data_IF_248895622076
#
_entry.id   IF_248895622076
#
_cell.length_a   1.000
_cell.length_b   1.000
_cell.length_c   1.000
_cell.angle_alpha   90.00
_cell.angle_beta   90.00
_cell.angle_gamma   90.00
#
_symmetry.space_group_name_H-M   'P 1'
#
loop_
_entity.id
_entity.type
_entity.pdbx_description
1 polymer ?
#
# COMPACT_ATOMS: atom_id res chain seq x y z
N UNK A 1 -4.67 -39.85 -11.25
CA UNK A 1 -5.54 -38.44 -11.29
C UNK A 1 -4.49 -37.50 -12.69
N UNK A 2 -5.25 -37.25 -13.74
CA UNK A 2 -4.53 -36.08 -14.87
C UNK A 2 -4.03 -35.27 -14.57
N UNK A 3 -2.89 -34.93 -14.66
CA UNK A 3 -2.55 -33.85 -14.53
C UNK A 3 -2.91 -32.26 -14.49
N UNK A 4 -2.81 -31.34 -13.98
CA UNK A 4 -4.31 -30.43 -13.52
C UNK A 4 -3.59 -29.51 -15.08
N UNK A 5 -4.85 -29.26 -15.75
CA UNK A 5 -4.94 -28.67 -17.11
C UNK A 5 -3.84 -27.09 -16.68
N UNK A 6 -2.79 -26.76 -17.13
CA UNK A 6 -2.32 -25.75 -16.89
C UNK A 6 -2.98 -24.12 -18.31
N UNK A 7 -3.58 -23.86 -17.67
CA UNK A 7 -4.15 -22.30 -17.94
C UNK A 7 -3.03 -21.02 -18.55
N UNK A 8 -2.89 -20.81 -19.68
CA UNK A 8 -2.17 -19.79 -19.87
C UNK A 8 -2.89 -18.31 -19.86
N UNK A 9 -2.55 -17.67 -18.77
CA UNK A 9 -3.45 -16.35 -18.28
C UNK A 9 -2.67 -15.15 -18.91
N UNK A 10 -3.10 -14.55 -19.94
CA UNK A 10 -2.65 -13.26 -20.52
C UNK A 10 -3.77 -12.16 -20.11
N UNK A 11 -4.46 -12.25 -18.84
CA UNK A 11 -5.15 -11.21 -18.30
C UNK A 11 -4.30 -10.13 -17.86
N UNK A 12 -4.55 -8.79 -18.38
CA UNK A 12 -4.00 -7.76 -18.16
C UNK A 12 -3.91 -7.09 -16.87
N UNK A 13 -4.29 -7.48 -15.98
CA UNK A 13 -4.13 -7.36 -14.29
C UNK A 13 -6.01 -7.15 -13.78
N UNK A 14 -6.15 -8.47 -12.38
CA UNK A 14 -4.77 -9.41 -12.03
C UNK A 14 -4.07 -10.01 -13.19
N UNK A 15 -2.96 -10.20 -13.20
CA UNK A 15 -1.83 -10.76 -14.39
C UNK A 15 -1.44 -11.79 -13.79
N UNK A 16 -1.07 -12.93 -14.46
CA UNK A 16 -0.62 -14.51 -14.37
C UNK A 16 0.71 -14.32 -13.64
N UNK A 17 0.75 -14.75 -12.23
CA UNK A 17 2.13 -14.77 -11.39
C UNK A 17 3.01 -16.32 -11.93
N UNK A 18 3.97 -16.00 -11.76
CA UNK A 18 5.32 -16.92 -11.56
C UNK A 18 4.70 -18.38 -11.33
N UNK A 19 4.58 -19.71 -11.17
CA UNK A 19 4.07 -20.69 -10.70
C UNK A 19 5.18 -21.02 -9.34
N UNK A 20 6.46 -20.99 -9.66
CA UNK A 20 7.26 -20.41 -8.01
C UNK A 20 6.92 -19.77 -7.18
N UNK A 21 6.57 -18.43 -7.41
CA UNK A 21 5.98 -18.01 -6.30
C UNK A 21 4.32 -18.30 -6.19
N UNK A 22 3.46 -18.57 -6.74
CA UNK A 22 2.64 -19.59 -6.02
C UNK A 22 2.45 -20.34 -5.27
N UNK A 23 3.67 -20.94 -5.68
CA UNK A 23 4.07 -22.64 -4.24
C UNK A 23 4.53 -22.24 -3.59
N UNK A 24 5.37 -21.02 -3.41
CA UNK A 24 5.84 -20.38 -2.13
C UNK A 24 5.27 -19.85 -1.05
N UNK A 25 3.89 -18.93 -1.70
CA UNK A 25 2.69 -18.35 -1.00
C UNK A 25 2.14 -19.78 -0.42
N UNK A 26 1.94 -21.13 -1.19
CA UNK A 26 1.30 -21.75 -0.94
C UNK A 26 1.54 -22.66 0.50
N UNK A 27 3.12 -22.26 0.74
CA UNK A 27 3.64 -23.22 2.11
C UNK A 27 3.35 -21.99 3.08
N UNK A 28 3.45 -21.13 2.81
CA UNK A 28 3.53 -19.76 4.19
C UNK A 28 1.87 -19.20 4.25
N UNK A 29 1.03 -19.73 3.36
CA UNK A 29 -0.31 -19.31 3.71
C UNK A 29 -1.25 -20.37 5.28
N UNK A 30 -0.12 -21.34 5.52
CA UNK A 30 -0.75 -22.40 6.97
C UNK A 30 0.41 -22.12 8.03
N UNK A 31 1.25 -21.73 7.56
CA UNK A 31 2.62 -21.56 8.47
C UNK A 31 4.01 -20.58 8.01
N UNK A 32 4.08 -19.25 8.28
CA UNK A 32 4.92 -18.14 7.68
C UNK A 32 6.53 -19.11 8.42
N UNK A 33 6.78 -19.47 7.69
CA UNK A 33 8.58 -19.81 7.91
C UNK A 33 8.55 -20.66 8.85
N UNK A 34 7.96 -21.33 9.97
CA UNK A 34 7.83 -22.09 11.39
C UNK A 34 6.96 -21.58 12.64
N UNK A 35 6.53 -20.30 12.44
CA UNK A 35 6.53 -19.38 13.36
C UNK A 35 4.74 -20.12 13.98
N UNK A 36 4.00 -20.78 13.22
CA UNK A 36 2.97 -21.60 13.66
C UNK A 36 1.52 -20.57 13.25
N UNK A 37 1.72 -19.56 12.77
CA UNK A 37 0.83 -18.76 11.69
C UNK A 37 0.81 -18.54 10.74
N UNK A 38 -0.56 -18.19 9.81
CA UNK A 38 -0.33 -17.89 7.97
C UNK A 38 -0.08 -16.53 8.34
N UNK A 39 0.90 -15.83 6.92
CA UNK A 39 1.02 -14.96 6.70
C UNK A 39 -0.62 -13.48 6.80
N UNK A 40 -1.78 -14.16 6.67
CA UNK A 40 -2.84 -13.88 6.66
C UNK A 40 -3.18 -13.56 7.97
N UNK A 41 -3.12 -13.96 8.98
CA UNK A 41 -3.33 -13.95 10.56
C UNK A 41 -2.71 -12.65 11.26
N UNK A 42 -1.34 -12.86 10.23
CA UNK A 42 -0.55 -12.07 10.93
C UNK A 42 -0.47 -10.55 11.49
N UNK A 43 -0.46 -10.03 12.49
CA UNK A 43 -0.43 -8.38 12.71
C UNK A 43 0.47 -7.65 11.92
N UNK A 44 0.04 -7.15 11.02
CA UNK A 44 1.07 -5.35 10.31
C UNK A 44 2.06 -4.83 11.35
N UNK A 45 1.90 -5.26 12.59
CA UNK A 45 2.61 -4.30 13.83
C UNK A 45 3.45 -5.45 14.36
N UNK A 46 3.56 -6.76 14.14
CA UNK A 46 4.43 -7.75 14.52
C UNK A 46 5.84 -7.31 13.71
N UNK A 47 6.57 -7.66 14.60
CA UNK A 47 8.13 -7.60 13.95
C UNK A 47 8.30 -8.88 12.82
N UNK A 48 7.43 -9.78 12.57
CA UNK A 48 7.85 -10.55 11.40
C UNK A 48 6.72 -9.86 10.29
N UNK A 49 6.10 -9.43 10.34
CA UNK A 49 5.67 -8.39 9.26
C UNK A 49 6.38 -6.97 8.45
N UNK A 50 7.08 -6.36 10.06
CA UNK A 50 7.94 -5.47 9.79
C UNK A 50 8.92 -5.96 9.18
N UNK A 51 9.57 -7.06 9.15
CA UNK A 51 10.54 -8.40 8.43
C UNK A 51 9.91 -8.38 7.08
N UNK A 52 9.00 -8.26 6.37
CA UNK A 52 8.64 -8.58 5.06
C UNK A 52 8.32 -7.51 4.51
N UNK A 53 7.74 -6.45 4.83
CA UNK A 53 7.76 -4.89 4.55
C UNK A 53 8.79 -4.38 3.94
N UNK A 54 9.97 -4.19 5.06
CA UNK A 54 11.57 -3.35 4.84
C UNK A 54 12.00 -4.63 4.21
N UNK A 55 11.87 -5.83 3.93
CA UNK A 55 12.60 -6.43 2.66
C UNK A 55 12.22 -6.12 1.26
N UNK A 56 10.44 -6.02 1.19
CA UNK A 56 9.69 -5.81 0.17
C UNK A 56 10.54 -4.17 0.07
N UNK A 57 10.75 -3.36 0.75
CA UNK A 57 10.87 -1.98 0.24
C UNK A 57 12.83 -2.41 0.04
N UNK A 58 13.33 -2.69 0.47
CA UNK A 58 14.75 -2.71 -0.01
C UNK A 58 14.96 -3.60 -1.08
N UNK A 59 13.88 -4.54 -1.41
CA UNK A 59 14.01 -4.82 -2.87
C UNK A 59 13.82 -4.38 -3.91
N UNK A 60 12.81 -3.48 -4.18
CA UNK A 60 11.93 -2.53 -5.04
C UNK A 60 13.26 -1.34 -4.63
N UNK A 61 13.99 -0.86 -3.77
CA UNK A 61 15.83 0.28 -3.87
C UNK A 61 16.79 -0.44 -4.83
N UNK A 62 16.88 -1.95 -4.39
CA UNK A 62 17.98 -2.21 -5.12
C UNK A 62 17.68 -2.46 -6.72
N UNK A 63 16.48 -3.03 -7.18
CA UNK A 63 15.80 -3.41 -8.58
C UNK A 63 15.62 -2.06 -9.50
N UNK A 64 15.43 -0.72 -8.56
CA UNK A 64 15.29 0.15 -9.43
C UNK A 64 16.68 1.34 -8.96
N UNK A 65 17.66 0.90 -8.38
CA UNK A 65 18.44 1.83 -8.33
C UNK A 65 18.37 2.88 -6.99
N UNK A 66 17.25 3.00 -6.49
CA UNK A 66 16.46 4.28 -5.81
C UNK A 66 16.85 4.72 -4.92
N UNK A 67 17.41 6.31 -5.20
CA UNK A 67 18.23 7.27 -4.32
C UNK A 67 17.80 7.20 -2.64
N UNK A 68 18.64 8.03 -2.07
CA UNK A 68 18.27 7.68 -0.83
C UNK A 68 17.39 8.67 -0.17
N UNK A 69 17.18 10.10 -0.84
CA UNK A 69 16.42 11.56 -1.28
C UNK A 69 14.69 10.59 -1.65
N UNK A 70 14.60 9.57 -1.31
CA UNK A 70 13.27 8.94 -1.82
C UNK A 70 13.09 8.17 -1.01
N UNK A 71 11.60 7.99 -0.86
CA UNK A 71 10.88 7.29 0.35
C UNK A 71 9.95 6.18 -0.93
N UNK A 72 9.89 5.04 -0.52
CA UNK A 72 9.07 4.02 -1.33
C UNK A 72 8.27 3.54 -0.29
N UNK A 73 6.87 3.51 -0.34
CA UNK A 73 5.73 3.18 0.34
C UNK A 73 4.58 2.24 -0.32
N UNK A 74 4.17 1.50 0.35
CA UNK A 74 3.34 0.60 -0.31
C UNK A 74 1.44 1.10 0.57
N UNK A 75 0.76 2.00 -0.66
CA UNK A 75 -0.30 2.17 -0.31
C UNK A 75 -1.76 1.07 -0.53
N UNK A 76 -3.13 1.75 -0.57
CA UNK A 76 -4.33 0.62 -1.25
C UNK A 76 -5.01 1.95 -2.02
N UNK A 77 -5.62 1.25 -3.09
CA UNK A 77 -6.35 2.07 -4.06
C UNK A 77 -6.51 1.91 -5.12
N UNK A 78 -5.02 1.45 -5.58
CA UNK A 78 -3.94 1.14 -7.22
C UNK A 78 -3.93 1.84 -7.90
N UNK A 79 -4.27 2.41 -8.94
CA UNK A 79 -4.16 3.12 -9.99
C UNK A 79 -5.15 4.37 -9.68
N UNK A 80 -6.26 3.75 -9.35
CA UNK A 80 -7.49 4.67 -9.59
C UNK A 80 -6.93 5.35 -7.84
N UNK A 81 -6.80 4.98 -7.04
CA UNK A 81 -6.67 6.05 -6.04
C UNK A 81 -5.35 6.90 -6.22
N UNK A 82 -4.76 6.39 -6.43
CA UNK A 82 -3.71 7.31 -7.24
C UNK A 82 -3.74 8.75 -7.92
N UNK A 83 -4.41 8.24 -8.77
CA UNK A 83 -5.51 9.43 -9.83
C UNK A 83 -5.80 10.93 -9.01
N UNK A 84 -6.61 10.89 -7.90
CA UNK A 84 -6.82 11.15 -6.62
C UNK A 84 -5.58 11.79 -5.79
N UNK A 85 -4.90 10.55 -5.21
CA UNK A 85 -3.69 11.18 -4.06
C UNK A 85 -2.51 11.42 -4.70
N UNK A 86 -2.38 11.73 -6.06
CA UNK A 86 -1.16 12.21 -6.63
C UNK A 86 -1.70 14.00 -6.41
N UNK A 87 -2.93 14.45 -7.09
CA UNK A 87 -3.33 16.20 -6.90
C UNK A 87 -3.84 16.22 -5.30
N UNK A 88 -4.37 15.30 -4.60
CA UNK A 88 -3.94 15.99 -3.70
C UNK A 88 -2.63 16.13 -3.22
N UNK A 89 -1.99 15.37 -3.25
CA UNK A 89 -0.46 15.70 -2.38
C UNK A 89 0.50 16.69 -2.94
N UNK A 90 0.28 16.80 -4.32
CA UNK A 90 1.30 17.42 -4.76
C UNK A 90 0.93 19.23 -5.93
N UNK A 91 -0.50 18.92 -6.06
CA UNK A 91 -1.01 20.34 -6.86
C UNK A 91 -0.82 21.51 -5.72
N UNK A 92 -0.67 21.30 -4.80
CA UNK A 92 -1.21 22.67 -3.27
C UNK A 92 0.65 23.22 -3.79
N UNK A 93 1.70 22.09 -4.66
CA UNK A 93 3.31 22.73 -4.61
C UNK A 93 3.42 23.62 -4.84
N UNK A 94 2.91 25.09 -6.28
CA UNK A 94 2.92 25.76 -6.17
C UNK A 94 1.35 26.36 -6.15
N UNK A 95 1.21 27.52 -5.87
CA UNK A 95 0.51 28.66 -5.50
C UNK A 95 -0.68 28.73 -6.50
N UNK A 96 -0.75 28.55 -7.99
CA UNK A 96 -1.70 28.77 -8.94
C UNK A 96 -2.65 27.61 -8.86
N UNK A 97 -1.99 25.88 -7.99
CA UNK A 97 -2.35 24.76 -8.31
C UNK A 97 -2.70 24.09 -9.50
N UNK A 98 -2.22 24.45 -10.30
CA UNK A 98 -1.76 24.09 -11.72
C UNK A 98 -0.94 22.75 -11.95
N UNK A 99 -1.62 21.48 -13.01
CA UNK A 99 -1.14 20.68 -13.02
C UNK A 99 -0.86 20.07 -14.46
N UNK A 100 -0.38 19.71 -15.50
CA UNK A 100 -0.11 19.62 -16.45
C UNK A 100 0.10 18.11 -16.92
N UNK A 101 -0.92 17.17 -17.93
CA UNK A 101 -1.45 16.02 -18.08
C UNK A 101 -1.24 15.86 -19.48
N UNK A 102 -0.12 14.48 -19.94
CA UNK A 102 0.13 14.28 -21.41
C UNK A 102 -0.86 12.91 -21.77
N UNK A 103 -1.80 13.42 -22.33
CA UNK A 103 -2.97 11.98 -22.78
C UNK A 103 -2.64 11.75 -23.62
N UNK A 104 -2.09 10.04 -23.77
CA UNK A 104 -2.31 9.03 -24.34
C UNK A 104 -3.00 7.96 -24.51
N UNK A 105 -3.93 8.09 -23.90
CA UNK A 105 -4.66 6.57 -23.48
C UNK A 105 -5.84 6.77 -22.39
N UNK A 106 -6.46 5.95 -22.04
CA UNK A 106 -7.56 5.73 -21.24
C UNK A 106 -7.18 6.19 -19.83
N UNK A 107 -5.76 5.59 -18.94
CA UNK A 107 -5.66 6.03 -18.11
C UNK A 107 -5.37 7.45 -17.80
N UNK A 108 -4.54 7.67 -18.72
CA UNK A 108 -4.04 9.04 -18.54
C UNK A 108 -5.08 10.25 -18.66
N UNK A 109 -6.28 10.21 -19.33
CA UNK A 109 -7.34 10.85 -19.65
C UNK A 109 -8.28 10.53 -18.27
N UNK A 110 -8.28 9.25 -17.48
CA UNK A 110 -8.98 9.28 -16.10
C UNK A 110 -8.46 10.29 -15.03
N UNK A 111 -6.93 10.19 -15.23
CA UNK A 111 -5.94 10.35 -14.22
C UNK A 111 -6.43 12.53 -14.42
N UNK A 112 -6.25 12.76 -15.38
CA UNK A 112 -6.90 14.16 -15.82
C UNK A 112 -7.78 14.70 -15.21
N UNK A 113 -9.17 14.13 -15.68
CA UNK A 113 -10.33 14.07 -15.12
C UNK A 113 -10.25 14.06 -13.49
N UNK A 114 -9.93 13.17 -12.68
CA UNK A 114 -9.99 13.15 -11.29
C UNK A 114 -9.18 14.04 -10.66
N UNK A 115 -7.77 15.01 -11.64
CA UNK A 115 -7.22 15.72 -11.03
C UNK A 115 -8.02 17.48 -10.88
N UNK A 116 -9.04 17.39 -11.71
CA UNK A 116 -9.83 18.75 -11.75
C UNK A 116 -10.82 19.18 -11.27
N UNK A 117 -10.93 17.96 -10.29
CA UNK A 117 -12.02 18.02 -8.61
C UNK A 117 -10.48 19.24 -7.91
N UNK A 118 -9.16 18.78 -7.94
CA UNK A 118 -8.92 19.76 -7.28
C UNK A 118 -7.76 21.31 -7.18
N UNK A 119 -7.95 21.15 -8.74
CA UNK A 119 -7.28 22.31 -9.41
C UNK A 119 -7.29 22.42 -10.62
N UNK A 120 -6.20 23.39 -10.93
CA UNK A 120 -6.40 23.57 -12.70
C UNK A 120 -5.81 22.84 -13.70
N UNK A 121 -5.85 22.04 -14.64
CA UNK A 121 -5.56 20.55 -15.54
C UNK A 121 -5.44 21.14 -16.40
N UNK A 122 -4.10 21.38 -17.09
CA UNK A 122 -3.71 21.78 -18.63
C UNK A 122 -3.67 20.26 -19.45
N UNK A 123 -4.23 20.15 -20.42
CA UNK A 123 -3.34 19.07 -21.31
C UNK A 123 -2.86 19.20 -21.85
N UNK A 124 -1.45 19.04 -22.50
CA UNK A 124 -0.20 20.06 -22.61
C UNK A 124 -0.29 19.57 -24.45
N UNK A 125 -1.47 19.05 -25.11
CA UNK A 125 -1.42 18.89 -26.60
C UNK A 125 -2.91 19.07 -26.71
N UNK A 126 -3.05 19.07 -28.13
CA UNK A 126 -4.37 19.16 -28.69
C UNK A 126 -5.17 17.62 -28.46
N UNK A 127 -6.43 17.63 -28.14
CA UNK A 127 -7.32 16.84 -28.52
C UNK A 127 -7.09 15.13 -29.41
N UNK A 128 -6.18 14.35 -28.93
CA UNK A 128 -5.91 13.29 -30.08
C UNK A 128 -7.81 12.54 -30.51
N UNK A 129 -7.98 12.69 -31.83
CA UNK A 129 -8.66 11.67 -32.22
C UNK A 129 -8.59 10.24 -32.11
N UNK A 130 -7.83 9.48 -31.78
CA UNK A 130 -7.48 8.35 -31.50
C UNK A 130 -5.77 8.17 -30.84
N UNK A 131 -5.87 7.39 -29.76
CA UNK A 131 -5.07 7.21 -28.95
C UNK A 131 -3.93 5.92 -29.51
N UNK A 132 -3.31 6.48 -30.85
CA UNK A 132 -2.07 5.49 -31.65
C UNK A 132 -0.72 6.20 -31.46
N UNK A 133 -0.80 7.15 -31.08
CA UNK A 133 0.97 7.62 -31.07
C UNK A 133 0.96 8.52 -29.71
N UNK A 134 2.05 8.77 -29.34
CA UNK A 134 2.54 9.71 -28.58
C UNK A 134 2.85 11.05 -29.19
N UNK A 135 2.29 12.08 -28.89
CA UNK A 135 2.29 13.08 -29.55
C UNK A 135 3.83 13.80 -29.94
N UNK A 136 4.65 14.70 -30.27
CA UNK A 136 5.83 14.76 -29.97
C UNK A 136 6.32 15.35 -28.82
N UNK A 137 6.97 15.29 -28.25
CA UNK A 137 7.51 16.60 -27.03
C UNK A 137 7.77 18.04 -27.11
N UNK A 138 8.47 18.17 -28.60
CA UNK A 138 8.78 19.58 -28.99
C UNK A 138 7.27 20.48 -28.99
N UNK A 139 6.25 19.92 -29.37
CA UNK A 139 4.94 20.55 -29.32
C UNK A 139 3.96 20.83 -27.88
N UNK A 140 4.50 20.06 -27.13
CA UNK A 140 3.61 20.43 -25.83
C UNK A 140 3.74 21.36 -25.38
N UNK A 141 2.64 22.26 -24.71
CA UNK A 141 2.82 23.68 -24.16
C UNK A 141 2.41 23.12 -22.25
N UNK A 142 3.68 23.37 -22.27
CA UNK A 142 3.81 23.16 -20.65
C UNK A 142 3.60 24.49 -20.03
N UNK A 143 2.85 24.18 -18.87
CA UNK A 143 2.44 25.22 -17.94
C UNK A 143 3.93 25.83 -17.44
N UNK A 144 4.27 27.37 -17.68
CA UNK A 144 5.44 27.43 -16.63
C UNK A 144 5.24 27.42 -15.28
N UNK A 145 4.11 27.41 -14.21
CA UNK A 145 3.20 27.40 -13.19
C UNK A 145 2.71 25.74 -12.35
N UNK A 146 2.66 24.77 -13.36
CA UNK A 146 2.60 23.74 -13.09
C UNK A 146 3.52 22.89 -12.08
N UNK A 147 2.60 22.55 -10.90
CA UNK A 147 3.22 21.82 -9.88
C UNK A 147 3.42 20.84 -9.97
N UNK A 148 3.35 20.00 -11.39
CA UNK A 148 3.70 18.84 -11.74
C UNK A 148 3.60 18.39 -13.30
N UNK A 149 3.90 17.42 -14.01
CA UNK A 149 3.86 16.99 -14.90
C UNK A 149 3.38 15.61 -15.34
N UNK A 150 1.92 15.08 -15.44
CA UNK A 150 1.48 13.88 -15.25
C UNK A 150 1.47 13.05 -16.84
N UNK A 151 1.94 11.64 -16.67
CA UNK A 151 1.93 11.04 -18.03
C UNK A 151 1.62 9.43 -17.41
N UNK A 152 0.88 8.52 -17.90
CA UNK A 152 1.36 6.94 -18.12
C UNK A 152 1.85 6.77 -18.99
N UNK A 153 3.01 5.52 -18.75
CA UNK A 153 4.42 5.34 -18.88
C UNK A 153 3.90 4.49 -20.31
N UNK A 154 2.14 3.03 -20.42
CA UNK A 154 1.87 2.05 -20.60
C UNK A 154 0.65 2.11 -20.56
N UNK A 155 0.14 2.75 -21.48
CA UNK A 155 -1.75 2.74 -21.96
C UNK A 155 -1.99 1.35 -22.10
N UNK A 156 -2.14 0.29 -21.24
CA UNK A 156 -2.75 -0.48 -21.54
C UNK A 156 -4.08 -1.25 -22.28
N UNK A 157 -4.85 -0.18 -22.77
CA UNK A 157 -6.04 -0.58 -23.26
C UNK A 157 -5.80 -0.07 -24.96
N UNK A 158 -4.86 0.78 -25.04
CA UNK A 158 -4.41 1.60 -26.63
C UNK A 158 -3.28 0.95 -26.66
N UNK A 159 -2.39 -0.03 -26.13
CA UNK A 159 -0.72 -0.34 -26.78
C UNK A 159 0.07 0.59 -26.95
N UNK A 160 -0.13 1.68 -26.21
CA UNK A 160 1.22 2.82 -26.67
C UNK A 160 2.06 3.11 -24.90
N UNK A 161 3.29 2.51 -25.46
CA UNK A 161 3.87 2.71 -24.42
C UNK A 161 5.38 3.93 -24.88
N UNK A 162 5.46 4.60 -23.63
CA UNK A 162 7.08 5.29 -23.71
C UNK A 162 8.06 4.77 -23.74
N UNK A 163 9.23 4.86 -25.04
CA UNK A 163 10.29 4.65 -24.70
C UNK A 163 11.77 5.15 -24.32
N UNK A 164 11.02 6.80 -23.74
CA UNK A 164 11.44 7.74 -23.66
C UNK A 164 11.21 8.15 -21.46
N UNK A 165 12.36 9.52 -21.28
CA UNK A 165 11.19 9.65 -20.37
C UNK A 165 11.27 11.06 -20.69
N UNK A 166 9.85 11.74 -20.65
CA UNK A 166 9.81 13.43 -21.06
C UNK A 166 11.14 14.41 -20.22
N UNK A 167 11.44 14.89 -20.98
CA UNK A 167 12.01 16.10 -20.36
C UNK A 167 10.18 17.36 -20.13
N UNK A 168 10.90 17.89 -19.11
CA UNK A 168 9.64 18.00 -18.69
C UNK A 168 9.97 19.98 -18.01
N UNK A 169 11.57 20.08 -18.54
CA UNK A 169 12.21 21.71 -18.41
C UNK A 169 12.35 21.86 -16.82
N UNK A 170 12.43 20.78 -15.80
CA UNK A 170 12.59 21.09 -14.39
C UNK A 170 11.38 20.94 -13.54
N UNK A 171 10.22 20.82 -14.58
CA UNK A 171 9.31 20.65 -13.83
C UNK A 171 9.21 18.88 -13.10
N UNK A 172 8.32 19.13 -11.82
CA UNK A 172 8.45 17.65 -11.37
C UNK A 172 7.61 16.44 -12.02
N UNK A 173 8.03 15.53 -12.43
CA UNK A 173 7.62 14.89 -13.31
C UNK A 173 7.00 13.59 -12.35
N UNK A 174 5.59 13.24 -12.84
CA UNK A 174 4.68 12.00 -12.38
C UNK A 174 4.27 10.92 -13.32
N UNK A 175 4.92 9.90 -12.83
CA UNK A 175 4.54 8.75 -13.83
C UNK A 175 3.71 7.66 -12.82
N UNK A 176 2.22 7.23 -13.97
CA UNK A 176 1.96 5.92 -13.52
C UNK A 176 2.74 4.70 -14.53
N UNK A 177 3.30 4.06 -13.86
CA UNK A 177 4.08 2.63 -14.34
C UNK A 177 3.33 1.58 -13.98
N UNK A 178 2.08 1.26 -13.67
CA UNK A 178 1.56 0.07 -13.37
C UNK A 178 1.51 -1.15 -13.95
N UNK A 179 1.87 -0.79 -15.57
CA UNK A 179 1.38 -1.96 -16.69
C UNK A 179 2.78 -1.85 -17.17
N UNK A 180 3.85 -1.60 -16.80
CA UNK A 180 5.03 -1.30 -17.22
C UNK A 180 6.41 -1.48 -15.98
N UNK A 181 6.42 -1.22 -14.81
CA UNK A 181 7.12 -1.49 -13.68
C UNK A 181 7.80 -2.35 -13.30
N UNK A 182 8.90 -2.13 -13.15
CA UNK A 182 10.02 -3.94 -12.88
C UNK A 182 10.03 -4.16 -14.39
N UNK A 183 9.89 -3.82 -15.35
CA UNK A 183 9.81 -4.50 -17.19
C UNK A 183 10.99 -4.07 -17.47
N UNK A 184 12.11 -2.69 -17.54
CA UNK A 184 12.87 -2.28 -17.36
C UNK A 184 13.51 -1.52 -16.96
N UNK A 185 14.73 -1.23 -17.18
CA UNK A 185 15.78 -0.32 -16.21
C UNK A 185 14.61 1.31 -16.26
N UNK A 186 15.12 1.82 -15.29
CA UNK A 186 14.68 3.32 -15.49
C UNK A 186 15.52 4.10 -14.32
N UNK A 187 15.93 5.45 -14.40
CA UNK A 187 16.46 6.35 -14.32
C UNK A 187 15.29 6.75 -12.74
N UNK A 188 15.43 6.23 -11.87
CA UNK A 188 14.43 7.00 -10.32
C UNK A 188 14.31 8.64 -10.55
N UNK A 189 15.96 8.99 -10.60
CA UNK A 189 16.09 10.35 -10.07
C UNK A 189 15.43 11.37 -11.06
N UNK A 190 14.95 11.45 -12.56
CA UNK A 190 14.03 12.04 -12.86
C UNK A 190 12.94 12.50 -13.21
N UNK A 191 12.26 11.40 -11.86
CA UNK A 191 10.83 11.58 -11.43
C UNK A 191 10.56 12.57 -10.07
N UNK A 192 9.75 13.24 -10.00
CA UNK A 192 9.21 13.61 -8.50
C UNK A 192 8.50 12.39 -7.80
N UNK A 193 7.46 11.94 -8.56
CA UNK A 193 6.68 10.53 -7.87
C UNK A 193 6.66 9.91 -9.53
N UNK A 194 7.04 8.31 -9.06
CA UNK A 194 6.41 6.99 -9.78
C UNK A 194 5.45 5.85 -8.72
N UNK A 195 4.47 5.83 -9.77
CA UNK A 195 3.23 4.50 -9.04
C UNK A 195 3.31 3.86 -9.79
N UNK A 196 2.64 2.41 -9.23
CA UNK A 196 2.65 1.44 -9.94
C UNK A 196 1.71 0.90 -8.73
N UNK A 197 0.36 0.33 -9.44
CA UNK A 197 -0.60 -0.69 -9.04
C UNK A 197 -0.04 -2.38 -9.29
N UNK A 198 0.15 -3.02 -8.24
CA UNK A 198 1.26 -4.33 -8.36
C UNK A 198 0.18 -5.43 -8.89
N UNK A 199 -0.89 -5.61 -9.27
CA UNK A 199 -1.85 -6.32 -9.97
C UNK A 199 -1.21 -7.21 -11.14
N UNK A 200 -0.69 -6.05 -11.88
CA UNK A 200 -0.10 -6.16 -13.21
C UNK A 200 1.41 -7.05 -13.18
N UNK A 201 2.41 -5.70 -13.07
CA UNK A 201 3.96 -6.54 -13.56
C UNK A 201 4.50 -7.04 -11.88
N UNK A 202 4.01 -6.51 -10.68
CA UNK A 202 4.40 -6.62 -9.04
C UNK A 202 3.89 -7.76 -8.58
N UNK A 203 2.64 -8.35 -8.42
CA UNK A 203 2.44 -8.92 -7.57
C UNK A 203 0.62 -9.17 -7.41
N UNK A 204 0.26 -9.66 -6.23
CA UNK A 204 -1.53 -9.61 -5.92
C UNK A 204 -2.08 -8.18 -6.12
N UNK A 205 -3.73 -8.07 -6.57
CA UNK A 205 -3.77 -7.25 -5.89
C UNK A 205 -3.95 -6.52 -4.98
N UNK A 206 -4.63 -5.23 -4.52
CA UNK A 206 -4.57 -4.69 -3.05
C UNK A 206 -3.33 -3.72 -2.45
N UNK A 207 -2.03 -4.21 -3.23
CA UNK A 207 -1.19 -2.65 -3.33
C UNK A 207 -0.86 -1.92 -4.11
N UNK A 208 -0.48 -0.75 -4.03
CA UNK A 208 0.15 0.39 -4.82
C UNK A 208 1.46 0.48 -4.37
N UNK A 209 2.79 0.45 -5.11
CA UNK A 209 4.34 1.25 -4.70
C UNK A 209 4.11 2.70 -5.15
N UNK A 210 4.23 3.24 -4.27
CA UNK A 210 4.52 4.35 -4.75
C UNK A 210 5.55 5.34 -4.52
N UNK A 211 6.89 5.40 -4.80
CA UNK A 211 8.12 6.05 -4.89
C UNK A 211 8.24 7.50 -5.26
N UNK A 212 8.48 8.53 -3.99
CA UNK A 212 8.46 9.72 -3.86
C UNK A 212 9.57 10.35 -3.62
N UNK A 213 10.13 11.80 -3.93
CA UNK A 213 11.17 12.58 -3.33
C UNK A 213 10.61 12.98 -2.27
N UNK A 214 11.75 13.25 -1.15
CA UNK A 214 11.48 13.37 -0.12
C UNK A 214 11.08 14.92 -0.02
N UNK A 215 11.56 15.94 -0.84
CA UNK A 215 11.24 17.25 -0.92
C UNK A 215 9.81 17.74 -1.03
N UNK A 216 9.36 16.66 -1.50
CA UNK A 216 7.74 17.09 -2.49
C UNK A 216 6.68 16.17 -1.23
N UNK A 217 7.26 15.65 0.31
CA UNK A 217 6.23 15.31 1.10
C UNK A 217 5.45 16.64 1.92
N UNK A 218 4.53 16.34 2.27
CA UNK A 218 3.79 17.61 3.13
C UNK A 218 3.08 18.90 2.02
N UNK A 219 2.62 18.56 1.03
CA UNK A 219 2.60 19.99 0.95
C UNK A 219 0.70 19.54 -0.08
N UNK A 220 0.36 18.07 1.21
CA UNK A 220 -0.98 17.61 0.95
C UNK A 220 -1.48 19.02 1.43
N UNK A 221 -3.10 19.16 0.11
CA UNK A 221 -4.07 20.19 0.40
C UNK A 221 -4.95 19.62 1.88
N UNK A 222 -5.62 20.71 2.47
CA UNK A 222 -5.79 20.22 3.63
C UNK A 222 -7.36 19.34 3.77
N UNK A 223 -7.77 19.67 2.21
CA UNK A 223 -9.06 18.52 2.49
C UNK A 223 -8.29 16.84 1.85
N UNK A 224 -7.34 16.34 1.85
CA UNK A 224 -6.53 15.02 2.00
C UNK A 224 -6.79 14.34 2.72
N UNK A 225 -7.57 13.21 3.02
CA UNK A 225 -7.64 12.96 3.63
C UNK A 225 -6.29 11.68 3.88
N UNK A 226 -6.00 11.46 5.52
CA UNK A 226 -4.75 11.11 5.83
C UNK A 226 -4.36 9.51 5.54
N UNK A 227 -5.24 8.96 4.91
CA UNK A 227 -5.13 7.56 4.35
C UNK A 227 -4.29 7.50 2.93
N UNK A 228 -4.42 8.80 2.04
CA UNK A 228 -4.03 9.48 0.97
C UNK A 228 -2.58 10.23 0.64
N UNK A 229 -2.63 10.82 2.03
CA UNK A 229 -1.58 11.27 2.62
C UNK A 229 0.26 11.07 2.75
N UNK A 230 0.77 11.36 1.24
CA UNK A 230 2.13 10.62 1.59
C UNK A 230 3.29 10.68 2.26
N UNK A 231 2.66 11.95 3.32
CA UNK A 231 3.70 12.12 4.73
C UNK A 231 3.16 11.58 5.79
N UNK A 232 2.09 11.24 5.67
CA UNK A 232 1.34 10.26 6.67
C UNK A 232 2.13 9.02 6.30
N UNK A 233 1.89 8.58 5.46
CA UNK A 233 2.50 6.64 4.97
C UNK A 233 3.69 7.09 4.93
N UNK A 234 4.67 7.51 4.58
CA UNK A 234 6.01 7.47 4.68
C UNK A 234 6.72 7.58 6.09
N UNK A 235 5.61 8.65 7.36
CA UNK A 235 6.48 8.49 8.49
C UNK A 235 5.62 7.21 9.32
N UNK A 236 4.81 6.34 8.84
CA UNK A 236 3.98 5.69 9.46
C UNK A 236 5.24 4.11 8.58
N UNK A 237 6.09 4.27 7.92
CA UNK A 237 6.59 2.95 6.99
C UNK A 237 5.12 2.29 6.30
N UNK A 238 4.43 2.70 5.72
CA UNK A 238 3.35 2.32 5.18
C UNK A 238 2.48 1.32 5.90
N UNK A 239 2.29 1.69 7.25
CA UNK A 239 1.65 0.66 8.21
C UNK A 239 0.71 1.70 8.98
N UNK A 240 0.07 3.25 8.18
CA UNK A 240 -0.62 3.85 8.89
C UNK A 240 -1.77 2.94 8.85
N UNK A 241 -2.48 2.48 7.69
CA UNK A 241 -3.51 1.27 8.15
C UNK A 241 -3.11 -0.08 7.62
N UNK A 242 -3.75 -0.60 8.45
CA UNK A 242 -3.65 -2.29 7.96
C UNK A 242 -4.01 -2.71 6.56
N UNK A 243 -2.91 -3.27 5.92
CA UNK A 243 -2.42 -3.61 4.69
C UNK A 243 -3.22 -4.61 4.05
N UNK A 244 -3.85 -4.77 2.81
CA UNK A 244 -4.06 -6.49 2.34
C UNK A 244 -2.86 -7.40 2.50
N UNK A 245 -3.26 -7.76 3.31
CA UNK A 245 -2.83 -9.08 3.85
C UNK A 245 -3.56 -10.59 2.80
N UNK A 246 -4.69 -10.42 2.99
CA UNK A 246 -5.43 -11.44 1.42
C UNK A 246 -6.40 -10.68 2.31
N UNK A 247 -8.00 -10.42 1.05
CA UNK A 247 -9.00 -10.03 1.52
C UNK A 247 -10.54 -11.24 1.67
N UNK A 248 -10.61 -11.57 2.90
CA UNK A 248 -12.17 -11.76 3.00
C UNK A 248 -12.54 -10.53 3.57
N UNK A 249 -14.42 -11.09 2.76
CA UNK A 249 -15.12 -9.54 3.03
C UNK A 249 -16.04 -10.28 4.30
N UNK A 250 -16.50 -8.90 5.08
CA UNK A 250 -17.11 -9.37 6.56
C UNK A 250 -17.43 -7.73 6.12
N UNK A 251 -18.93 -7.93 6.76
CA UNK A 251 -19.99 -6.16 6.70
C UNK A 251 -20.15 -5.80 7.98
N UNK A 252 -19.87 -4.87 8.14
CA UNK A 252 -20.11 -4.04 9.51
C UNK A 252 -21.61 -3.66 10.05
N UNK A 253 -22.16 -4.55 10.91
CA UNK A 253 -22.87 -3.38 11.87
C UNK A 253 -22.70 -4.39 13.66
N UNK A 254 -22.13 -2.46 13.91
CA UNK A 254 -22.20 -2.16 15.41
C UNK A 254 -21.68 -3.64 16.51
N UNK A 255 -20.78 -2.55 17.22
CA UNK A 255 -20.11 -2.73 18.82
C UNK A 255 -19.88 -4.43 18.78
N UNK A 256 -18.73 -4.30 19.00
CA UNK A 256 -17.71 -5.76 18.78
C UNK A 256 -17.99 -6.39 19.76
N UNK A 257 -18.80 -7.57 19.87
CA UNK A 257 -18.47 -8.96 20.41
C UNK A 257 -17.10 -9.72 19.84
N UNK A 258 -16.42 -9.20 19.60
CA UNK A 258 -15.57 -9.62 18.49
C UNK A 258 -14.14 -8.87 19.14
N UNK A 259 -14.26 -7.85 19.85
CA UNK A 259 -12.65 -7.35 20.20
C UNK A 259 -12.98 -6.98 21.62
N UNK A 260 -12.38 -7.85 22.60
CA UNK A 260 -12.69 -7.56 24.06
C UNK A 260 -11.65 -6.91 24.74
N UNK A 261 -11.39 -5.17 24.99
CA UNK A 261 -9.94 -5.26 25.56
C UNK A 261 -10.66 -5.08 26.86
N UNK A 262 -8.99 -5.34 28.10
CA UNK A 262 -9.20 -5.03 29.15
C UNK A 262 -7.74 -4.56 29.77
N UNK A 263 -7.64 -4.42 31.19
CA UNK A 263 -6.72 -3.99 32.01
C UNK A 263 -6.76 -4.70 32.86
N UNK A 264 -5.07 -5.00 33.19
CA UNK A 264 -4.86 -6.19 34.78
C UNK A 264 -4.27 -5.08 35.59
N UNK A 265 -4.97 -5.53 37.28
CA UNK A 265 -4.49 -5.04 38.03
C UNK A 265 -5.13 -3.67 38.72
N UNK A 266 -5.43 -2.85 38.24
CA UNK A 266 -6.25 -1.27 38.54
C UNK A 266 -7.16 -0.85 37.47
N UNK A 267 -7.92 0.30 37.90
CA UNK A 267 -8.65 0.81 36.68
C UNK A 267 -7.94 1.17 35.70
N UNK A 268 -6.79 2.24 35.93
CA UNK A 268 -5.58 2.41 34.81
C UNK A 268 -4.48 1.49 34.25
N UNK A 269 -4.63 -0.23 34.71
CA UNK A 269 -3.96 -0.71 34.77
C UNK A 269 -2.63 -0.92 35.14
N UNK A 270 -2.01 -2.13 35.23
CA UNK A 270 -0.81 -2.45 35.63
C UNK A 270 0.34 -3.24 34.89
N UNK A 271 1.33 -1.75 34.00
CA UNK A 271 2.14 -2.00 32.99
C UNK A 271 2.79 -3.41 33.12
N UNK A 272 3.10 -3.34 34.42
CA UNK A 272 4.13 -4.88 34.60
C UNK A 272 3.34 -5.87 34.76
N UNK A 273 2.30 -5.70 35.28
CA UNK A 273 1.58 -7.07 35.43
C UNK A 273 0.64 -7.75 33.68
N UNK A 274 0.34 -6.47 33.06
CA UNK A 274 0.50 -6.75 31.87
C UNK A 274 1.19 -7.23 30.83
N UNK A 275 2.29 -6.67 31.32
CA UNK A 275 3.64 -7.44 30.13
C UNK A 275 3.82 -8.79 30.98
N UNK A 276 3.66 -8.89 32.21
CA UNK A 276 3.81 -10.89 32.41
C UNK A 276 2.55 -11.40 31.75
N UNK A 277 2.11 -10.85 31.68
CA UNK A 277 0.73 -11.88 31.75
C UNK A 277 0.75 -11.53 29.54
N UNK A 278 1.32 -10.95 29.02
CA UNK A 278 1.95 -10.89 27.55
C UNK A 278 3.10 -12.01 27.53
N UNK A 279 3.80 -11.89 28.25
CA UNK A 279 5.05 -12.86 28.16
C UNK A 279 4.72 -14.01 28.52
N UNK A 280 3.44 -14.70 29.48
CA UNK A 280 2.87 -15.73 29.79
C UNK A 280 1.91 -16.40 29.02
N UNK A 281 1.12 -15.59 28.39
CA UNK A 281 0.69 -15.88 27.20
C UNK A 281 1.40 -16.51 25.91
N UNK A 282 2.18 -15.92 25.86
CA UNK A 282 3.13 -16.39 24.63
C UNK A 282 3.55 -17.42 24.85
N UNK A 283 4.51 -18.00 25.84
CA UNK A 283 4.84 -19.26 26.57
C UNK A 283 3.67 -20.30 26.56
N UNK A 284 2.15 -20.02 26.31
CA UNK A 284 1.36 -20.94 25.86
C UNK A 284 0.72 -20.58 24.76
N UNK A 285 1.86 -20.30 24.06
CA UNK A 285 1.15 -19.70 22.47
C UNK A 285 0.15 -19.48 22.08
N UNK A 286 -0.09 -18.23 22.89
CA UNK A 286 -1.26 -17.49 22.52
C UNK A 286 -0.53 -15.93 22.15
N UNK A 287 -1.04 -15.93 21.25
CA UNK A 287 -0.20 -14.14 20.67
C UNK A 287 -1.02 -13.49 20.46
N UNK A 288 -0.21 -11.98 19.90
CA UNK A 288 -0.95 -10.91 19.45
C UNK A 288 -2.27 -10.10 20.52
N UNK A 289 -2.75 -10.64 21.94
CA UNK A 289 -3.19 -9.72 23.11
C UNK A 289 -2.78 -8.43 23.35
N UNK A 290 -1.46 -8.17 22.95
CA UNK A 290 -1.34 -6.56 23.40
C UNK A 290 -1.92 -5.41 23.12
N UNK A 291 -2.63 -4.81 23.89
CA UNK A 291 -3.62 -3.84 23.15
C UNK A 291 -3.27 -2.64 22.44
N UNK A 292 -4.20 -1.68 21.73
CA UNK A 292 -3.86 -0.85 20.83
C UNK A 292 -2.85 -0.06 21.17
N UNK A 293 -1.77 0.70 20.95
CA UNK A 293 -0.51 1.72 21.34
C UNK A 293 -1.24 3.00 21.81
N UNK A 294 -2.68 3.18 21.34
CA UNK A 294 -3.24 4.54 22.18
C UNK A 294 -3.87 4.62 23.42
N UNK A 295 -4.42 2.92 23.80
CA UNK A 295 -4.70 2.86 24.77
C UNK A 295 -4.25 2.17 25.84
N UNK A 296 -3.37 1.08 25.15
CA UNK A 296 -2.72 0.48 26.14
C UNK A 296 -3.36 -0.65 26.34
N UNK A 297 -2.94 -1.69 27.10
CA UNK A 297 -3.62 -2.99 27.77
C UNK A 297 -3.64 -3.86 27.04
N UNK A 298 -4.29 -5.06 27.55
CA UNK A 298 -4.82 -6.21 26.56
C UNK A 298 -6.02 -6.28 25.83
N UNK A 299 -6.45 -6.99 24.80
CA UNK A 299 -7.51 -7.23 23.60
C UNK A 299 -7.44 -8.46 23.22
N UNK A 300 -8.41 -9.14 23.81
CA UNK A 300 -8.76 -10.72 22.85
C UNK A 300 -9.20 -9.86 22.16
N UNK A 301 -9.47 -10.41 20.58
CA UNK A 301 -9.87 -10.41 19.35
C UNK A 301 -10.70 -11.79 18.78
N UNK A 302 -12.22 -12.11 18.85
CA UNK A 302 -12.84 -13.11 18.70
C UNK A 302 -13.92 -12.60 17.77
N UNK A 303 -12.81 -12.80 16.71
CA UNK A 303 -13.32 -13.71 15.34
C UNK A 303 -13.84 -14.67 14.37
N UNK A 304 -14.67 -14.83 13.83
CA UNK A 304 -15.10 -16.07 13.72
C UNK A 304 -14.19 -17.55 13.97
N UNK A 305 -13.29 -17.59 13.39
CA UNK A 305 -12.00 -18.72 13.23
C UNK A 305 -11.33 -18.59 14.64
N UNK A 306 -11.64 -18.40 15.56
CA UNK A 306 -11.51 -18.24 16.89
C UNK A 306 -12.67 -19.27 17.49
N UNK A 307 -12.17 -20.82 18.04
CA UNK A 307 -12.73 -21.69 18.55
C UNK A 307 -13.46 -21.51 19.86
N UNK A 308 -14.08 -22.02 20.67
CA UNK A 308 -14.66 -22.31 21.53
C UNK A 308 -13.97 -22.53 22.76
N UNK A 309 -12.93 -23.75 22.14
CA UNK A 309 -11.70 -24.29 22.60
C UNK A 309 -10.39 -23.30 22.94
N UNK A 310 -10.56 -22.39 21.83
CA UNK A 310 -9.78 -21.47 22.27
C UNK A 310 -10.05 -20.04 23.55
N UNK A 311 -11.04 -20.12 23.00
CA UNK A 311 -11.53 -19.06 24.25
C UNK A 311 -11.73 -19.60 25.84
N UNK A 312 -11.81 -20.72 25.77
CA UNK A 312 -11.86 -21.81 26.94
C UNK A 312 -10.20 -21.25 27.87
N UNK A 313 -9.56 -21.55 26.77
CA UNK A 313 -7.98 -21.64 26.89
C UNK A 313 -7.18 -20.16 27.63
N UNK A 314 -8.02 -19.37 26.67
CA UNK A 314 -7.41 -17.87 26.79
C UNK A 314 -8.14 -17.47 28.58
N UNK A 315 -9.75 -17.91 28.60
CA UNK A 315 -10.15 -17.53 30.24
C UNK A 315 -9.73 -18.59 31.23
N UNK A 316 -9.26 -19.91 30.70
CA UNK A 316 -8.86 -20.73 32.11
C UNK A 316 -7.17 -19.87 32.39
N UNK A 317 -6.08 -19.65 31.59
CA UNK A 317 -5.26 -18.70 31.51
C UNK A 317 -5.47 -17.58 32.54
N UNK A 318 -6.61 -16.77 32.27
CA UNK A 318 -6.81 -15.77 32.81
C UNK A 318 -7.29 -15.66 33.72
N UNK A 319 -7.69 -17.03 34.39
CA UNK A 319 -7.98 -17.07 35.88
C UNK A 319 -7.25 -17.97 36.78
N UNK A 320 -6.65 -18.40 36.24
CA UNK A 320 -5.11 -19.09 36.61
C UNK A 320 -4.16 -17.94 37.03
N UNK A 321 -3.51 -16.97 36.13
CA UNK A 321 -3.33 -15.73 36.14
C UNK A 321 -3.46 -14.80 37.06
N UNK A 322 -5.03 -14.33 37.29
CA UNK A 322 -5.81 -13.84 38.77
C UNK A 322 -5.32 -14.44 39.91
N UNK A 323 -5.46 -15.82 39.89
CA UNK A 323 -5.18 -16.63 40.98
C UNK A 323 -3.80 -16.90 41.68
N UNK A 324 -2.39 -16.76 40.48
CA UNK A 324 -1.30 -16.95 40.67
C UNK A 324 -0.63 -15.26 41.42
N UNK A 325 -1.55 -14.31 41.01
CA UNK A 325 -1.04 -12.68 41.40
C UNK A 325 -2.12 -11.97 42.44
N UNK A 326 -3.04 -12.81 43.30
CA UNK A 326 -3.43 -12.59 43.77
C UNK A 326 -4.04 -11.05 43.92
N UNK A 327 -5.25 -11.39 42.39
CA UNK A 327 -6.10 -9.67 41.63
C UNK A 327 -7.30 -9.82 41.69
#
# INVERSE_FOLDING_TARGET
MSAPRQVVNFGPGPAKLPRSVLLEIQKELLDYKGIGISVLEMSHRSSDFAKIINNTENLVRELLAVPDNYKVIFVQGGGSGQFSAVPLNLIGWKAGRCADYVVTGSWSAKAAEEAKKFGTVNIVHPKLGSYTKIPDPSTWNLSPDASYVYYCANETVHGVEFDFIPDVKGAVLVCDMSSNFLSKPVDVSKFGVIFAGAQKNVGSAGVTVVIIRDDLLGFALQECPSILEYKVQAGNSSLYNTPPCFRCPVEPKSRSKMNIPFRIGNAKGDDALEKRFLDKALELNMISLKGHRSVGGIRASLYNAVTIEDVQKLAAFMKNFLEMHQL
#
